data_IF_343828501518
#
_entry.id   IF_343828501518
#
_cell.length_a   1.000
_cell.length_b   1.000
_cell.length_c   1.000
_cell.angle_alpha   90.00
_cell.angle_beta   90.00
_cell.angle_gamma   90.00
#
_symmetry.space_group_name_H-M   'P 1'
#
loop_
_entity.id
_entity.type
_entity.pdbx_description
1 polymer ?
#
# COMPACT_ATOMS: atom_id res chain seq x y z
N UNK A 1 -16.10 2.57 4.91
CA UNK A 1 -16.45 2.58 6.43
C UNK A 1 -18.04 2.34 6.43
N UNK A 2 -18.10 2.13 7.71
CA UNK A 2 -19.44 1.49 8.46
C UNK A 2 -19.81 2.38 9.65
N UNK A 3 -21.17 2.99 9.23
CA UNK A 3 -21.58 3.47 10.61
C UNK A 3 -22.95 3.00 10.83
N UNK A 4 -23.06 2.51 12.01
CA UNK A 4 -24.48 2.41 12.59
C UNK A 4 -24.64 2.70 14.08
N UNK A 5 -26.26 2.93 14.42
CA UNK A 5 -27.31 3.40 15.33
C UNK A 5 -28.08 3.52 15.55
N UNK A 6 -28.85 3.33 16.30
CA UNK A 6 -30.58 2.59 16.39
C UNK A 6 -30.88 1.65 15.69
N UNK A 7 -32.63 1.95 15.87
CA UNK A 7 -33.07 -0.12 15.55
C UNK A 7 -33.93 0.39 15.22
N UNK A 8 -34.67 1.21 15.54
CA UNK A 8 -36.46 2.05 15.70
C UNK A 8 -36.31 3.48 15.53
N UNK A 9 -36.66 4.22 14.14
CA UNK A 9 -37.13 5.87 14.76
C UNK A 9 -37.53 6.51 15.83
N UNK A 10 -38.11 5.65 16.82
CA UNK A 10 -38.92 5.87 17.77
C UNK A 10 -38.51 5.82 19.02
N UNK A 11 -37.35 5.22 18.97
CA UNK A 11 -36.36 4.68 19.89
C UNK A 11 -35.14 5.04 20.02
N UNK A 12 -34.72 6.51 21.27
CA UNK A 12 -34.00 6.52 21.51
C UNK A 12 -32.45 5.59 21.65
N UNK A 13 -31.29 5.86 20.58
CA UNK A 13 -30.22 4.91 20.39
C UNK A 13 -29.36 4.93 22.17
N UNK A 14 -29.14 4.24 22.76
CA UNK A 14 -28.08 4.24 23.93
C UNK A 14 -26.22 4.00 23.12
N UNK A 15 -26.03 3.79 22.07
CA UNK A 15 -24.66 3.65 21.06
C UNK A 15 -24.79 3.80 19.59
N UNK A 16 -23.65 3.90 19.36
CA UNK A 16 -23.04 4.14 18.12
C UNK A 16 -22.19 3.35 17.81
N UNK A 17 -21.57 2.74 16.61
CA UNK A 17 -20.26 2.32 16.37
C UNK A 17 -20.21 2.35 15.12
N UNK A 18 -18.58 3.13 15.06
CA UNK A 18 -18.24 3.48 13.28
C UNK A 18 -17.14 2.29 13.50
N UNK A 19 -16.68 2.48 11.80
CA UNK A 19 -15.55 1.61 11.68
C UNK A 19 -15.10 1.99 10.57
N UNK A 20 -13.70 1.93 10.37
CA UNK A 20 -12.93 2.48 9.17
C UNK A 20 -11.46 2.25 8.80
N UNK A 21 -10.61 2.78 8.58
CA UNK A 21 -9.20 2.54 8.06
C UNK A 21 -8.45 3.40 8.08
N UNK A 22 -7.29 3.53 8.81
CA UNK A 22 -5.96 4.68 8.86
C UNK A 22 -5.30 4.53 8.06
N UNK A 23 -4.90 5.27 7.17
CA UNK A 23 -3.79 5.07 6.11
C UNK A 23 -2.74 5.92 6.34
N UNK A 24 -1.35 5.74 6.41
CA UNK A 24 -0.49 6.85 6.03
C UNK A 24 1.11 6.31 5.17
N UNK A 25 1.73 7.26 4.72
CA UNK A 25 2.98 6.90 4.19
C UNK A 25 4.04 6.54 4.63
N UNK A 26 4.25 7.12 6.20
CA UNK A 26 5.22 7.41 6.69
C UNK A 26 4.93 6.47 8.57
N UNK A 27 5.21 5.52 8.94
CA UNK A 27 5.36 5.22 10.39
C UNK A 27 4.65 5.90 11.59
N UNK A 28 5.63 6.77 11.73
CA UNK A 28 5.69 7.88 12.53
C UNK A 28 4.19 8.73 12.50
N UNK A 29 4.00 9.29 11.56
CA UNK A 29 2.23 10.27 11.20
C UNK A 29 1.34 9.06 11.30
N UNK A 30 1.78 7.79 10.63
CA UNK A 30 0.37 6.48 11.31
C UNK A 30 0.40 6.79 13.03
N UNK A 31 1.49 6.57 13.81
CA UNK A 31 1.45 6.40 15.29
C UNK A 31 0.57 7.69 15.77
N UNK A 32 0.96 8.87 15.35
CA UNK A 32 0.23 10.12 15.47
C UNK A 32 -1.09 10.24 15.48
N UNK A 33 -1.39 9.37 14.27
CA UNK A 33 -3.06 9.65 13.96
C UNK A 33 -3.35 8.66 14.90
N UNK A 34 -3.07 7.35 15.08
CA UNK A 34 -3.26 6.67 16.43
C UNK A 34 -3.48 7.27 17.73
N UNK A 35 -2.92 7.93 17.61
CA UNK A 35 -2.47 8.73 19.30
C UNK A 35 -3.96 9.49 18.97
N UNK A 36 -3.74 10.39 18.34
CA UNK A 36 -4.50 11.72 18.44
C UNK A 36 -6.37 11.29 18.24
N UNK A 37 -6.40 10.28 17.28
CA UNK A 37 -7.88 9.80 16.72
C UNK A 37 -8.70 9.51 18.00
N UNK A 38 -7.49 8.48 18.90
CA UNK A 38 -8.10 7.92 20.47
C UNK A 38 -8.47 9.42 21.25
N UNK A 39 -7.82 10.78 21.21
CA UNK A 39 -8.44 11.81 21.79
C UNK A 39 -9.45 12.82 21.45
N UNK A 40 -9.78 12.88 20.12
CA UNK A 40 -10.57 13.36 19.59
C UNK A 40 -12.08 12.35 19.55
N UNK A 41 -12.00 11.29 19.21
CA UNK A 41 -13.20 10.50 19.94
C UNK A 41 -13.82 10.47 21.28
N UNK A 42 -12.65 10.89 22.28
CA UNK A 42 -13.31 10.86 23.40
C UNK A 42 -13.36 12.31 23.72
N UNK A 43 -13.00 13.49 23.63
CA UNK A 43 -13.35 14.40 23.82
C UNK A 43 -14.61 14.99 23.07
N UNK A 44 -14.82 14.49 21.81
CA UNK A 44 -16.09 14.68 20.96
C UNK A 44 -17.07 14.25 21.93
N UNK A 45 -16.75 12.59 21.94
CA UNK A 45 -18.23 12.37 23.18
C UNK A 45 -18.29 12.70 24.44
N UNK A 46 -17.47 13.31 25.23
CA UNK A 46 -17.69 14.01 26.09
C UNK A 46 -18.38 15.14 26.16
N UNK A 47 -17.89 16.42 25.30
CA UNK A 47 -18.63 17.47 24.93
C UNK A 47 -20.69 17.14 24.52
N UNK A 48 -20.87 15.81 24.54
CA UNK A 48 -22.12 15.44 24.32
C UNK A 48 -22.48 15.19 25.53
N UNK A 49 -21.79 14.35 26.71
CA UNK A 49 -22.07 14.10 27.75
C UNK A 49 -22.20 12.26 27.65
N UNK A 50 -21.38 11.76 26.39
CA UNK A 50 -21.06 10.25 26.42
C UNK A 50 -19.85 10.12 26.06
N UNK A 51 -19.69 8.66 26.32
CA UNK A 51 -18.18 7.87 26.17
C UNK A 51 -17.82 7.64 24.98
N UNK A 52 -16.51 7.31 25.03
CA UNK A 52 -16.03 6.43 23.43
C UNK A 52 -15.04 5.74 23.69
N UNK A 53 -14.77 4.89 23.04
CA UNK A 53 -13.80 3.48 23.33
C UNK A 53 -13.55 3.44 21.67
N UNK A 54 -11.91 3.25 21.55
CA UNK A 54 -11.35 3.49 20.34
C UNK A 54 -10.51 1.98 20.49
N UNK A 55 -10.90 1.21 18.94
CA UNK A 55 -9.78 -0.22 19.47
C UNK A 55 -9.59 -0.37 18.11
N UNK A 56 -8.05 -0.34 17.46
CA UNK A 56 -7.39 -1.10 16.57
C UNK A 56 -7.48 -2.64 16.67
N UNK A 57 -8.21 -3.31 15.41
CA UNK A 57 -8.44 -4.86 15.34
C UNK A 57 -7.23 -5.50 15.04
N UNK A 58 -6.05 -4.89 14.47
CA UNK A 58 -5.23 -5.28 13.65
C UNK A 58 -4.02 -3.96 13.67
N UNK A 59 -2.80 -4.07 13.79
CA UNK A 59 -1.93 -2.87 13.23
C UNK A 59 -1.90 -2.88 11.63
N UNK A 60 -2.52 -3.91 10.59
CA UNK A 60 -2.29 -4.12 9.35
C UNK A 60 -0.36 -4.26 8.55
N UNK A 61 -1.12 -3.69 7.30
CA UNK A 61 0.55 -3.15 6.53
C UNK A 61 0.76 -1.97 7.17
N UNK A 62 1.97 -2.11 7.29
CA UNK A 62 2.82 -0.55 7.52
C UNK A 62 2.93 -0.42 5.59
N UNK A 63 3.50 0.78 5.25
CA UNK A 63 3.89 1.45 4.41
C UNK A 63 4.69 0.41 3.65
N UNK A 64 4.95 0.17 2.31
CA UNK A 64 5.59 -0.47 1.40
C UNK A 64 7.07 1.13 1.26
N UNK A 65 7.82 0.46 1.85
CA UNK A 65 8.84 1.55 1.46
C UNK A 65 10.00 0.46 0.62
N UNK A 66 10.37 1.00 -0.46
CA UNK A 66 11.73 0.63 -1.02
C UNK A 66 12.77 1.58 -0.60
N UNK A 67 13.89 0.94 -0.62
CA UNK A 67 15.51 0.60 -0.09
C UNK A 67 16.29 1.44 -1.43
N UNK A 68 17.02 2.22 -1.39
CA UNK A 68 17.63 2.96 -1.83
C UNK A 68 18.80 1.94 -2.84
N UNK A 69 19.37 0.97 -2.44
CA UNK A 69 20.58 0.07 -2.84
C UNK A 69 19.85 -0.90 -3.85
N UNK A 70 18.75 -1.39 -3.05
CA UNK A 70 17.92 -2.69 -3.96
C UNK A 70 17.14 -1.91 -4.67
N UNK A 71 17.25 -1.09 -5.28
CA UNK A 71 15.94 0.23 -5.77
C UNK A 71 16.93 0.31 -7.01
N UNK A 72 18.07 0.66 -6.82
CA UNK A 72 18.72 1.16 -8.08
C UNK A 72 19.57 -0.12 -8.56
N UNK A 73 20.17 -0.90 -8.08
CA UNK A 73 20.66 -2.22 -8.54
C UNK A 73 18.71 -3.25 -9.56
N UNK A 74 18.02 -3.02 -8.87
CA UNK A 74 16.90 -3.47 -9.98
C UNK A 74 16.21 -2.40 -11.02
N UNK A 75 16.47 -1.11 -10.94
CA UNK A 75 16.56 -0.38 -11.87
C UNK A 75 17.56 -0.34 -13.12
N UNK A 76 19.23 -0.83 -12.34
CA UNK A 76 19.97 -1.02 -13.78
C UNK A 76 19.56 -2.61 -14.38
N UNK A 77 18.95 -3.23 -13.31
CA UNK A 77 19.01 -5.05 -14.07
C UNK A 77 18.00 -5.43 -15.02
N UNK A 78 16.70 -4.55 -14.91
CA UNK A 78 15.71 -4.27 -15.63
C UNK A 78 15.90 -3.80 -16.78
N UNK A 79 16.79 -2.28 -16.73
CA UNK A 79 17.17 -1.35 -17.91
C UNK A 79 18.07 -2.46 -19.06
N UNK A 80 19.21 -2.93 -18.11
CA UNK A 80 19.86 -4.17 -18.74
C UNK A 80 19.41 -5.51 -19.82
N UNK A 81 18.18 -5.71 -19.27
CA UNK A 81 17.07 -7.21 -19.91
C UNK A 81 16.10 -6.47 -20.79
N UNK A 82 15.46 -5.47 -20.84
CA UNK A 82 14.10 -4.45 -21.19
C UNK A 82 15.01 -3.75 -22.30
N UNK A 83 15.66 -2.85 -22.00
CA UNK A 83 16.33 -1.72 -22.29
C UNK A 83 16.34 -0.38 -21.75
N UNK A 84 17.00 0.52 -22.21
CA UNK A 84 17.01 1.86 -21.66
C UNK A 84 16.01 2.22 -21.48
N UNK A 85 15.54 2.95 -20.76
CA UNK A 85 13.79 3.66 -20.14
C UNK A 85 13.13 2.63 -19.93
N UNK A 86 13.56 1.78 -19.65
CA UNK A 86 12.21 0.61 -19.26
C UNK A 86 11.32 0.97 -17.97
N UNK A 87 12.58 1.79 -16.92
CA UNK A 87 12.04 1.83 -15.49
C UNK A 87 12.00 3.53 -16.05
N UNK A 88 11.07 3.55 -15.40
CA UNK A 88 10.68 5.12 -14.73
C UNK A 88 10.79 4.91 -13.27
N UNK A 89 10.73 6.11 -12.86
CA UNK A 89 10.72 6.81 -10.86
C UNK A 89 9.30 6.76 -11.28
N UNK A 90 8.40 6.58 -10.91
CA UNK A 90 6.99 6.84 -10.90
C UNK A 90 6.71 7.92 -9.78
N UNK A 91 6.67 9.10 -9.56
CA UNK A 91 6.37 9.66 -8.60
C UNK A 91 4.46 9.90 -8.13
N UNK A 92 4.26 8.81 -8.50
CA UNK A 92 3.11 8.57 -7.17
C UNK A 92 3.13 7.21 -6.27
N UNK A 93 3.04 8.23 -4.98
CA UNK A 93 2.40 7.46 -3.85
C UNK A 93 1.35 6.67 -3.93
N UNK A 94 0.99 5.52 -3.97
CA UNK A 94 -0.45 4.76 -4.04
C UNK A 94 -0.93 4.76 -2.86
N UNK A 95 -2.36 4.69 -2.21
CA UNK A 95 -2.45 4.43 -1.14
C UNK A 95 -3.01 3.17 -1.36
N UNK A 96 -2.91 2.09 -2.29
CA UNK A 96 -3.41 0.66 -2.02
C UNK A 96 -2.15 0.37 -0.70
N UNK A 97 -2.73 -0.66 0.01
CA UNK A 97 -1.67 -1.07 0.95
C UNK A 97 -1.49 -2.99 0.48
N UNK A 98 -0.27 -3.38 0.81
CA UNK A 98 0.34 -4.65 0.29
C UNK A 98 1.30 -5.16 1.76
N UNK A 99 1.22 -6.00 1.65
CA UNK A 99 2.00 -7.07 3.03
C UNK A 99 3.44 -7.70 2.38
N UNK A 100 3.77 -7.15 1.25
CA UNK A 100 5.09 -6.91 0.86
C UNK A 100 6.04 -6.07 2.07
N UNK A 101 4.88 -4.79 2.59
CA UNK A 101 6.05 -3.76 3.55
C UNK A 101 5.86 -4.96 4.53
N UNK A 102 5.77 -5.90 5.10
CA UNK A 102 6.18 -7.07 6.18
C UNK A 102 7.62 -7.62 6.02
N UNK A 103 7.83 -7.94 4.35
CA UNK A 103 8.75 -8.39 3.82
C UNK A 103 10.23 -7.33 3.69
N UNK A 104 9.86 -6.07 3.59
CA UNK A 104 10.91 -5.10 3.54
C UNK A 104 11.54 -4.68 5.01
N UNK A 105 10.58 -4.88 5.98
CA UNK A 105 10.68 -4.52 7.51
C UNK A 105 11.79 -5.61 7.70
N UNK A 106 12.35 -6.54 7.04
CA UNK A 106 13.31 -7.61 7.68
C UNK A 106 14.40 -7.77 6.44
N UNK A 107 14.11 -7.83 5.77
CA UNK A 107 15.48 -7.42 4.25
C UNK A 107 15.39 -6.13 3.67
N UNK A 108 16.32 -5.36 3.43
CA UNK A 108 16.66 -4.41 1.93
C UNK A 108 15.95 -5.15 0.63
N UNK A 109 14.64 -4.29 0.23
CA UNK A 109 14.44 -4.65 -1.19
C UNK A 109 13.51 -4.18 -1.88
N UNK A 110 13.34 -4.39 -2.90
CA UNK A 110 12.89 -3.28 -4.16
C UNK A 110 11.36 -4.19 -4.32
N UNK A 111 10.00 -3.38 -3.72
CA UNK A 111 8.73 -4.07 -5.00
C UNK A 111 8.69 -2.75 -5.84
N UNK A 112 8.53 -3.39 -7.21
CA UNK A 112 8.34 -2.32 -8.26
C UNK A 112 6.75 -2.92 -8.85
N UNK A 113 6.08 -2.40 -9.77
CA UNK A 113 4.80 -2.34 -10.65
C UNK A 113 5.33 -2.79 -11.44
N UNK A 114 4.40 -3.29 -12.71
CA UNK A 114 4.66 -3.30 -14.34
C UNK A 114 3.31 -2.53 -14.68
N UNK A 115 3.64 -2.06 -16.03
CA UNK A 115 2.43 -1.37 -16.45
C UNK A 115 1.47 -2.00 -16.97
N UNK A 116 0.32 -2.33 -16.86
CA UNK A 116 -0.46 -3.53 -17.66
C UNK A 116 -1.69 -2.59 -17.84
N UNK A 117 -1.68 -1.13 -17.87
CA UNK A 117 -2.99 -0.25 -18.23
C UNK A 117 -3.55 -1.05 -19.77
N UNK A 118 -4.98 -0.85 -19.98
CA UNK A 118 -5.44 -1.81 -21.39
C UNK A 118 -4.36 -0.66 -22.19
N UNK A 119 -4.40 -1.11 -23.89
CA UNK A 119 -4.42 -0.64 -24.90
C UNK A 119 -5.36 0.47 -25.31
N UNK A 120 -6.67 0.79 -24.84
CA UNK A 120 -7.43 1.60 -25.05
C UNK A 120 -8.28 1.96 -24.04
N UNK A 121 -8.94 3.40 -23.74
CA UNK A 121 -9.56 3.61 -22.97
C UNK A 121 -9.23 4.28 -21.68
N UNK A 122 -9.75 4.12 -20.66
CA UNK A 122 -9.20 4.58 -19.68
C UNK A 122 -8.60 3.22 -18.79
N UNK A 123 -7.91 3.50 -17.91
CA UNK A 123 -7.17 2.47 -17.07
C UNK A 123 -8.32 2.41 -16.00
N UNK A 124 -8.52 0.97 -16.03
CA UNK A 124 -9.23 0.06 -14.72
C UNK A 124 -8.53 -0.70 -13.92
N UNK A 125 -9.23 0.74 -13.08
CA UNK A 125 -8.41 0.23 -11.75
C UNK A 125 -8.61 -1.58 -11.15
N UNK A 126 -7.50 -1.87 -10.25
CA UNK A 126 -7.68 -2.90 -8.92
C UNK A 126 -8.79 -2.79 -8.29
N UNK A 127 -9.62 -4.22 -8.40
CA UNK A 127 -10.77 -4.11 -7.59
C UNK A 127 -12.55 -3.56 -7.88
N UNK A 128 -12.17 -3.37 -9.53
CA UNK A 128 -13.59 -2.48 -9.71
C UNK A 128 -13.79 -4.57 -10.80
N UNK A 129 -15.06 -4.41 -11.02
CA UNK A 129 -15.85 -5.25 -11.70
C UNK A 129 -15.08 -5.10 -13.11
N UNK A 130 -14.95 -4.18 -13.74
CA UNK A 130 -14.37 -4.01 -15.03
C UNK A 130 -13.48 -3.96 -14.88
N UNK A 131 -12.43 -4.37 -14.24
CA UNK A 131 -10.87 -4.81 -13.78
C UNK A 131 -10.68 -5.53 -15.49
N UNK A 132 -9.31 -4.92 -16.57
CA UNK A 132 -9.16 -5.03 -17.09
C UNK A 132 -7.50 -4.63 -17.40
N UNK A 133 -6.67 -5.81 -18.00
CA UNK A 133 -5.33 -5.49 -17.39
C UNK A 133 -4.84 -5.60 -19.23
N UNK A 134 -3.86 -4.98 -19.81
CA UNK A 134 -3.00 -5.48 -21.35
C UNK A 134 -2.52 -6.80 -20.88
N UNK A 135 -2.82 -7.59 -21.33
CA UNK A 135 -1.82 -8.80 -20.85
C UNK A 135 -0.32 -9.14 -21.78
N UNK A 136 0.08 -8.36 -22.41
CA UNK A 136 1.19 -7.54 -23.08
C UNK A 136 2.42 -7.49 -21.86
N UNK A 137 2.20 -7.22 -20.65
CA UNK A 137 2.65 -7.02 -19.64
C UNK A 137 3.29 -8.13 -19.06
N UNK A 138 2.44 -9.27 -19.38
CA UNK A 138 3.03 -10.53 -18.87
C UNK A 138 4.75 -11.01 -18.93
N UNK A 139 5.25 -10.82 -20.24
CA UNK A 139 6.34 -11.01 -20.89
C UNK A 139 7.38 -9.89 -20.20
N UNK A 140 6.80 -8.77 -20.10
CA UNK A 140 7.46 -7.23 -19.30
C UNK A 140 8.06 -7.85 -17.97
N UNK A 141 6.53 -8.63 -17.56
CA UNK A 141 6.80 -8.51 -15.78
C UNK A 141 7.65 -9.69 -15.53
N UNK A 142 8.12 -11.20 -16.37
CA UNK A 142 8.88 -12.02 -16.07
C UNK A 142 10.03 -11.74 -16.56
N UNK A 143 10.34 -11.05 -17.99
CA UNK A 143 11.52 -10.71 -17.89
C UNK A 143 11.90 -9.64 -16.92
N UNK A 144 11.49 -8.94 -16.53
CA UNK A 144 11.90 -7.95 -15.32
C UNK A 144 12.44 -8.93 -14.19
N UNK A 145 11.68 -9.81 -13.47
CA UNK A 145 11.73 -10.52 -12.42
C UNK A 145 13.29 -11.48 -12.80
N UNK A 146 13.23 -11.78 -14.04
CA UNK A 146 14.30 -12.77 -14.67
C UNK A 146 15.57 -11.54 -14.53
N UNK A 147 15.43 -10.29 -15.38
CA UNK A 147 16.68 -9.74 -15.26
C UNK A 147 17.60 -9.15 -14.00
N UNK A 148 16.36 -9.42 -12.92
CA UNK A 148 16.80 -8.55 -11.69
C UNK A 148 17.34 -10.26 -11.10
N UNK A 149 17.04 -11.68 -10.81
CA UNK A 149 17.32 -12.63 -10.05
C UNK A 149 18.62 -12.97 -11.08
N UNK A 150 18.91 -13.04 -12.71
CA UNK A 150 20.15 -12.95 -13.48
C UNK A 150 20.94 -12.45 -12.97
N UNK A 151 21.11 -10.70 -12.93
CA UNK A 151 22.14 -10.19 -12.19
C UNK A 151 22.46 -10.14 -10.91
N UNK A 152 21.58 -10.42 -9.76
CA UNK A 152 21.90 -10.73 -8.57
C UNK A 152 22.82 -12.50 -8.31
N UNK A 153 22.32 -13.24 -9.18
CA UNK A 153 23.32 -14.77 -9.10
C UNK A 153 24.28 -14.73 -9.80
N UNK A 154 25.01 -13.46 -10.28
CA UNK A 154 25.92 -13.23 -11.49
C UNK A 154 26.97 -13.25 -10.31
N UNK A 155 28.64 -13.97 -11.16
CA UNK A 155 29.54 -13.76 -10.22
C UNK A 155 29.90 -12.34 -9.96
N UNK A 156 29.94 -11.49 -10.39
CA UNK A 156 29.88 -10.30 -9.92
C UNK A 156 29.33 -9.67 -9.10
N UNK A 157 28.87 -10.24 -8.41
CA UNK A 157 27.62 -9.54 -6.90
C UNK A 157 27.97 -10.23 -5.77
N UNK A 158 28.91 -11.82 -5.59
CA UNK A 158 29.12 -11.86 -4.32
C UNK A 158 30.56 -10.99 -3.50
N UNK A 159 30.82 -10.00 -3.90
CA UNK A 159 31.39 -8.84 -3.13
C UNK A 159 30.68 -7.66 -2.73
N UNK A 160 28.86 -7.72 -2.49
CA UNK A 160 28.75 -6.30 -2.40
C UNK A 160 27.85 -7.06 -1.02
#
# INVERSE_FOLDING_TARGET
>A
GQITGGTKHNIIPATAVMRGSIRAFDGRVRAQLKARLGDYARDIARAYRADAKLQFQADGCPAVVNHDAPSAFATRAIGAEIGDGAVTEHDAVTMASDDMSLFLQVRPGCYFSVGAAPESGPPRPHHAPEFEMNERALPIGLRSALGVMRAGLSPASADR
#
